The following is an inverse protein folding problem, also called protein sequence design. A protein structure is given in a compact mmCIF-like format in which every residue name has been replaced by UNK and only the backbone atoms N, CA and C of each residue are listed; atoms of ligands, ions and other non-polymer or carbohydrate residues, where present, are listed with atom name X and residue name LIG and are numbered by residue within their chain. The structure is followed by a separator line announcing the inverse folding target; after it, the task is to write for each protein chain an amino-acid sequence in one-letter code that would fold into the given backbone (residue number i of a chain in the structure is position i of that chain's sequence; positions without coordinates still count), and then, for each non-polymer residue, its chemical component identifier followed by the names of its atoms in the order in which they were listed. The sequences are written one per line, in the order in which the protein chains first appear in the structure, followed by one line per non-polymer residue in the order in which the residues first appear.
data_IF_749714541969
#
_entry.id   IF_749714541969
#
_cell.length_a   1.000
_cell.length_b   1.000
_cell.length_c   1.000
_cell.angle_alpha   90.00
_cell.angle_beta   90.00
_cell.angle_gamma   90.00
#
_symmetry.space_group_name_H-M   'P 1'
#
loop_
_entity.id
_entity.type
_entity.pdbx_description
1 polymer ?
#
# COMPACT_ATOMS: atom_id res chain seq x y z
N UNK A 1 -3.01 24.10 -42.08
CA UNK A 1 -1.76 23.47 -41.25
C UNK A 1 -1.69 22.33 -40.78
N UNK A 2 -0.46 22.00 -41.11
CA UNK A 2 -0.41 20.30 -40.35
C UNK A 2 0.50 20.71 -39.46
N UNK A 3 -0.24 19.97 -37.97
CA UNK A 3 0.58 19.58 -36.95
C UNK A 3 1.00 18.20 -36.70
N UNK A 4 2.59 18.34 -36.24
CA UNK A 4 3.20 16.98 -35.91
C UNK A 4 3.70 17.02 -34.34
N UNK A 5 2.87 15.92 -33.69
CA UNK A 5 3.14 16.26 -32.16
C UNK A 5 3.57 14.68 -31.67
N UNK A 6 4.66 14.86 -31.51
CA UNK A 6 6.17 13.87 -30.79
C UNK A 6 6.32 14.30 -29.30
N UNK A 7 5.82 12.98 -28.29
CA UNK A 7 5.81 12.80 -26.52
C UNK A 7 6.68 11.50 -26.83
N UNK A 8 8.09 12.19 -26.25
CA UNK A 8 8.73 11.38 -25.27
C UNK A 8 8.98 10.84 -23.68
N UNK A 9 8.74 9.73 -23.55
CA UNK A 9 8.49 9.38 -21.77
C UNK A 9 9.57 8.66 -21.79
N UNK A 10 10.45 9.44 -20.42
CA UNK A 10 11.55 8.42 -19.89
C UNK A 10 11.03 8.35 -18.51
N UNK A 11 11.08 6.95 -17.79
CA UNK A 11 10.80 6.69 -16.34
C UNK A 11 11.69 6.02 -15.78
N UNK A 12 12.28 6.23 -14.49
CA UNK A 12 12.74 6.02 -13.63
C UNK A 12 12.51 5.58 -12.42
N UNK A 13 13.10 4.44 -11.92
CA UNK A 13 12.10 3.88 -10.31
C UNK A 13 13.20 3.06 -9.64
N UNK A 14 13.34 3.33 -8.13
CA UNK A 14 14.36 2.11 -7.25
C UNK A 14 13.34 1.97 -6.30
N UNK A 15 13.08 0.54 -6.40
CA UNK A 15 12.60 0.39 -5.04
C UNK A 15 12.91 -0.29 -3.74
N UNK A 16 12.73 -0.09 -2.35
CA UNK A 16 13.59 -0.25 -1.60
C UNK A 16 12.28 -0.79 -0.76
N UNK A 17 12.54 -2.08 -0.21
CA UNK A 17 11.43 -2.73 0.68
C UNK A 17 12.16 -3.92 1.60
N UNK A 18 11.72 -3.67 2.72
CA UNK A 18 11.79 -4.27 4.15
C UNK A 18 10.86 -5.20 4.33
N UNK A 19 11.05 -6.35 5.20
CA UNK A 19 9.98 -7.24 6.26
C UNK A 19 10.70 -7.53 7.42
N UNK A 20 10.01 -6.98 8.51
CA UNK A 20 10.59 -7.47 9.83
C UNK A 20 9.10 -8.50 10.35
N UNK A 21 9.43 -9.39 10.70
CA UNK A 21 8.43 -10.52 11.83
C UNK A 21 9.01 -10.57 12.91
N UNK A 22 8.39 -10.53 14.19
CA UNK A 22 8.59 -11.24 15.58
C UNK A 22 7.56 -12.54 15.91
N UNK A 23 7.99 -13.49 16.31
CA UNK A 23 7.31 -14.82 16.93
C UNK A 23 7.60 -14.65 18.42
N UNK A 24 6.40 -14.73 18.98
CA UNK A 24 6.42 -15.41 20.25
C UNK A 24 5.43 -16.52 20.45
N UNK A 25 5.82 -17.60 21.15
CA UNK A 25 5.02 -18.65 21.61
C UNK A 25 5.43 -19.15 23.16
N UNK A 26 4.04 -18.61 23.58
CA UNK A 26 4.29 -19.57 25.44
C UNK A 26 2.73 -20.90 24.91
N UNK A 27 3.73 -21.70 25.99
CA UNK A 27 3.12 -22.82 26.16
C UNK A 27 2.72 -23.24 27.80
N UNK A 28 1.71 -23.64 28.21
CA UNK A 28 1.09 -23.47 29.32
C UNK A 28 1.46 -25.19 29.57
N UNK A 29 1.26 -25.80 28.64
CA UNK A 29 1.22 -27.06 28.32
C UNK A 29 0.65 -27.45 27.08
N UNK A 30 1.11 -28.83 26.89
CA UNK A 30 0.65 -29.78 25.55
C UNK A 30 -0.49 -29.28 24.78
N UNK A 31 -1.50 -29.01 25.41
CA UNK A 31 -2.94 -29.10 25.13
C UNK A 31 -3.46 -27.06 25.35
N UNK A 32 -2.46 -26.28 25.74
CA UNK A 32 -2.67 -25.09 26.47
C UNK A 32 -1.50 -23.84 26.07
N UNK A 33 -2.11 -23.21 25.03
CA UNK A 33 -0.64 -22.23 23.89
C UNK A 33 -1.25 -20.94 23.43
N UNK A 34 -0.13 -19.83 23.68
CA UNK A 34 -0.68 -18.81 22.71
C UNK A 34 0.54 -18.42 21.79
N UNK A 35 0.26 -18.03 20.53
CA UNK A 35 1.11 -17.66 19.11
C UNK A 35 0.94 -16.05 19.44
N UNK A 36 2.29 -15.29 19.47
CA UNK A 36 1.98 -13.61 19.51
C UNK A 36 3.04 -13.52 18.09
N UNK A 37 2.69 -12.88 17.25
CA UNK A 37 3.01 -11.87 15.52
C UNK A 37 2.99 -11.19 15.80
N UNK A 38 4.43 -10.05 15.52
CA UNK A 38 4.03 -8.72 15.12
C UNK A 38 4.90 -8.72 13.29
N UNK A 39 4.28 -8.15 12.45
CA UNK A 39 5.20 -7.99 10.93
C UNK A 39 5.10 -6.56 11.08
N UNK A 40 6.31 -5.85 10.56
CA UNK A 40 6.03 -4.93 9.40
C UNK A 40 6.95 -4.74 8.37
N UNK A 41 5.86 -4.31 7.41
CA UNK A 41 6.28 -4.37 6.09
C UNK A 41 6.58 -2.87 5.51
N UNK A 42 7.88 -2.11 5.11
CA UNK A 42 8.04 -1.43 4.34
C UNK A 42 7.74 -1.82 2.80
N UNK A 43 7.47 -0.63 2.33
CA UNK A 43 7.83 -0.66 0.39
C UNK A 43 7.54 0.87 -0.05
N UNK A 44 8.85 0.88 -0.35
CA UNK A 44 9.33 2.48 -0.68
C UNK A 44 9.26 2.49 -2.45
N UNK A 45 9.20 3.66 -3.35
CA UNK A 45 9.15 3.18 -4.59
C UNK A 45 9.83 5.21 -5.08
N UNK A 46 10.56 5.64 -5.55
CA UNK A 46 11.23 6.53 -5.70
C UNK A 46 10.59 6.46 -7.60
N UNK A 47 9.83 7.56 -8.12
CA UNK A 47 9.55 7.56 -9.48
C UNK A 47 9.95 8.32 -9.88
N UNK A 48 10.79 9.03 -10.74
CA UNK A 48 11.32 10.16 -11.60
C UNK A 48 10.11 9.72 -13.04
N UNK A 49 9.31 10.59 -13.65
CA UNK A 49 9.48 10.57 -15.38
C UNK A 49 9.47 12.06 -15.92
N UNK A 50 10.47 11.60 -16.44
CA UNK A 50 10.32 13.29 -17.77
C UNK A 50 9.61 12.70 -19.47
N UNK A 51 8.66 13.84 -19.38
CA UNK A 51 8.29 14.01 -20.62
C UNK A 51 8.18 14.88 -21.18
N UNK A 52 8.82 14.99 -22.92
CA UNK A 52 9.50 15.79 -23.82
C UNK A 52 8.69 15.74 -24.59
N UNK A 53 7.67 16.98 -25.24
CA UNK A 53 6.45 17.22 -26.11
C UNK A 53 7.29 18.33 -26.85
N UNK A 54 7.38 17.93 -28.08
CA UNK A 54 7.90 18.84 -29.59
C UNK A 54 6.47 18.98 -30.56
N UNK A 55 6.03 19.82 -30.32
CA UNK A 55 4.66 20.19 -31.25
C UNK A 55 5.42 20.90 -32.90
N UNK A 56 5.26 20.54 -33.89
CA UNK A 56 5.67 21.24 -35.19
C UNK A 56 4.79 21.68 -35.63
N UNK A 57 4.39 22.63 -36.39
CA UNK A 57 3.20 23.52 -37.03
C UNK A 57 4.04 23.79 -37.82
N UNK A 58 3.29 23.37 -39.25
CA UNK A 58 3.26 23.99 -40.80
C UNK A 58 2.32 24.64 -41.35
N UNK A 59 3.15 26.07 -41.91
CA UNK A 59 2.30 27.15 -42.48
C UNK A 59 2.72 27.38 -43.79
N UNK A 60 2.37 26.72 -44.78
CA UNK A 60 3.42 26.49 -46.06
C UNK A 60 4.25 26.20 -45.96
N UNK A 61 5.65 27.70 -46.11
CA UNK A 61 6.83 27.37 -46.07
C UNK A 61 7.69 27.48 -44.77
N UNK A 62 6.39 27.63 -43.99
CA UNK A 62 6.97 28.38 -42.63
C UNK A 62 6.78 27.06 -41.24
N UNK A 63 7.38 26.76 -41.09
CA UNK A 63 7.56 25.61 -39.83
C UNK A 63 8.26 26.60 -38.36
N UNK A 64 7.09 26.59 -37.24
CA UNK A 64 7.40 27.01 -36.12
C UNK A 64 7.68 24.96 -35.30
N UNK A 65 8.61 25.43 -34.81
CA UNK A 65 8.52 24.21 -33.86
C UNK A 65 8.57 24.44 -32.12
N UNK A 66 7.71 24.18 -31.40
CA UNK A 66 7.43 24.20 -29.77
C UNK A 66 7.91 23.02 -28.79
N UNK A 67 9.02 23.18 -27.81
CA UNK A 67 9.19 22.25 -27.27
C UNK A 67 8.81 22.45 -26.00
N UNK A 68 8.35 21.78 -24.72
CA UNK A 68 7.86 21.65 -23.28
C UNK A 68 8.66 20.63 -23.02
N UNK A 69 9.14 20.82 -21.53
CA UNK A 69 9.26 19.60 -20.94
C UNK A 69 8.50 19.10 -19.62
N UNK A 70 8.24 18.46 -19.26
CA UNK A 70 7.56 18.41 -17.83
C UNK A 70 8.07 17.19 -17.07
N UNK A 71 8.37 17.51 -16.22
CA UNK A 71 8.93 16.43 -14.81
C UNK A 71 8.27 16.27 -13.61
N UNK A 72 8.12 15.30 -13.60
CA UNK A 72 7.36 14.12 -12.06
C UNK A 72 8.36 13.78 -11.83
N UNK A 73 8.41 14.13 -10.17
CA UNK A 73 8.73 13.24 -8.77
C UNK A 73 8.27 13.02 -8.01
N UNK A 74 8.05 11.76 -7.77
CA UNK A 74 7.22 11.05 -6.61
C UNK A 74 7.63 10.10 -6.03
N UNK A 75 7.30 10.03 -4.28
CA UNK A 75 7.95 8.88 -3.76
C UNK A 75 6.70 8.27 -3.00
N UNK A 76 6.58 6.92 -3.36
CA UNK A 76 5.63 6.00 -3.03
C UNK A 76 6.04 5.11 -2.00
N UNK A 77 5.19 5.43 -0.90
CA UNK A 77 5.81 5.12 0.26
C UNK A 77 4.38 3.78 1.12
N UNK A 78 4.96 2.60 1.75
CA UNK A 78 3.53 1.51 2.04
C UNK A 78 4.47 1.29 3.09
N UNK A 79 3.00 1.81 3.96
CA UNK A 79 3.80 0.76 5.46
C UNK A 79 2.83 -0.30 6.04
N UNK A 80 3.02 -1.04 6.45
CA UNK A 80 1.86 -2.02 6.87
C UNK A 80 2.32 -2.63 8.31
N UNK A 81 1.64 -3.09 9.34
CA UNK A 81 1.75 -3.45 10.64
C UNK A 81 1.23 -4.32 10.60
N UNK A 82 1.11 -5.64 10.86
CA UNK A 82 0.45 -6.76 11.11
C UNK A 82 0.27 -7.45 12.22
N UNK A 83 0.03 -7.42 13.29
CA UNK A 83 -0.63 -8.35 14.81
C UNK A 83 -1.19 -9.40 14.89
N UNK A 84 -1.27 -10.04 15.32
CA UNK A 84 -1.57 -11.56 15.00
C UNK A 84 -1.47 -12.17 16.52
N UNK A 85 -2.54 -12.93 17.20
CA UNK A 85 -2.58 -13.61 18.07
C UNK A 85 -3.60 -14.29 18.45
N UNK A 86 -2.86 -15.70 18.51
CA UNK A 86 -4.12 -16.95 18.18
C UNK A 86 -3.72 -17.61 19.76
N UNK A 87 -4.60 -17.99 20.42
CA UNK A 87 -4.84 -18.72 21.22
C UNK A 87 -5.28 -19.97 21.28
N UNK A 88 -4.62 -21.17 21.89
CA UNK A 88 -5.52 -22.32 21.38
C UNK A 88 -5.39 -23.02 23.13
N UNK A 89 -7.02 -23.69 22.95
CA UNK A 89 -7.11 -24.31 24.91
C UNK A 89 -7.67 -25.80 24.01
N UNK A 90 -6.89 -26.93 23.92
CA UNK A 90 -8.22 -28.43 24.28
C UNK A 90 -7.71 -28.64 25.29
N UNK A 91 -9.21 -28.66 25.82
CA UNK A 91 -10.37 -28.60 27.16
C UNK A 91 -10.04 -30.66 27.46
N UNK A 92 -10.20 -31.17 26.43
CA UNK A 92 -10.28 -32.69 26.41
C UNK A 92 -9.77 -33.35 25.37
N UNK A 93 -9.91 -34.41 25.01
CA UNK A 93 -9.72 -35.04 23.52
C UNK A 93 -10.72 -34.82 22.57
N UNK A 94 -12.09 -34.17 23.55
CA UNK A 94 -13.47 -34.37 22.46
C UNK A 94 -13.92 -33.06 22.28
N UNK A 95 -13.24 -31.63 23.29
CA UNK A 95 -13.53 -30.57 23.03
C UNK A 95 -12.16 -29.35 23.01
N UNK A 96 -12.21 -28.81 22.28
CA UNK A 96 -11.10 -27.53 21.86
C UNK A 96 -11.64 -26.03 21.72
N UNK A 97 -11.17 -25.21 22.29
CA UNK A 97 -11.51 -23.92 21.72
C UNK A 97 -10.20 -23.44 21.39
N UNK A 98 -10.03 -22.50 20.08
CA UNK A 98 -9.44 -21.33 19.69
C UNK A 98 -10.05 -19.99 19.45
N UNK A 99 -9.52 -18.82 20.04
CA UNK A 99 -9.66 -17.74 20.05
C UNK A 99 -8.32 -17.18 19.38
N UNK A 100 -9.01 -15.74 18.68
CA UNK A 100 -7.79 -15.39 17.90
C UNK A 100 -8.06 -13.44 17.57
N UNK A 101 -6.88 -12.66 17.34
CA UNK A 101 -7.04 -11.72 16.81
C UNK A 101 -6.13 -11.35 15.77
N UNK A 102 -6.75 -10.34 14.58
CA UNK A 102 -5.46 -10.05 14.14
C UNK A 102 -5.92 -8.45 13.75
N UNK A 103 -4.62 -7.90 13.56
CA UNK A 103 -5.12 -6.13 13.58
C UNK A 103 -3.84 -6.12 12.15
N UNK A 104 -4.74 -5.19 11.61
CA UNK A 104 -3.75 -4.90 10.26
C UNK A 104 -3.60 -3.27 10.41
N UNK A 105 -2.64 -2.47 10.30
CA UNK A 105 -2.93 -1.09 10.13
C UNK A 105 -1.55 -0.59 8.88
N UNK A 106 -2.26 -0.08 7.99
CA UNK A 106 -1.50 0.45 6.57
C UNK A 106 -1.69 2.16 6.26
N UNK A 107 -0.45 2.50 6.47
CA UNK A 107 -0.81 4.08 5.60
C UNK A 107 0.12 4.37 4.63
N UNK A 108 -0.46 4.11 3.24
CA UNK A 108 -0.05 4.44 2.09
C UNK A 108 0.20 6.15 1.65
N UNK A 109 1.16 6.38 0.98
CA UNK A 109 1.49 7.88 0.82
C UNK A 109 2.10 7.89 -0.48
N UNK A 110 1.48 8.48 -1.49
CA UNK A 110 1.87 8.75 -2.86
C UNK A 110 1.88 10.14 -3.08
N UNK A 111 3.15 11.04 -2.77
CA UNK A 111 3.28 12.71 -3.20
C UNK A 111 3.57 12.77 -4.74
N UNK A 112 3.29 13.51 -5.36
CA UNK A 112 3.69 13.59 -6.92
C UNK A 112 3.43 15.29 -7.19
N UNK A 113 4.98 15.55 -7.48
CA UNK A 113 5.01 17.19 -7.56
C UNK A 113 5.48 17.12 -9.06
N UNK A 114 5.28 17.93 -9.93
CA UNK A 114 5.27 17.92 -10.93
C UNK A 114 6.22 19.21 -11.55
N UNK A 115 7.24 18.89 -12.15
CA UNK A 115 7.97 20.09 -12.87
C UNK A 115 7.64 20.86 -13.70
N UNK A 116 6.72 22.26 -14.59
CA UNK A 116 6.78 22.04 -15.84
C UNK A 116 7.77 23.29 -16.33
N UNK A 117 8.96 23.21 -17.10
CA UNK A 117 9.93 23.93 -17.69
C UNK A 117 9.77 23.91 -18.68
N UNK A 118 9.16 25.72 -19.76
CA UNK A 118 9.70 25.53 -21.15
C UNK A 118 11.10 26.13 -21.83
N UNK A 119 12.00 26.28 -20.43
CA UNK A 119 13.68 26.74 -20.73
C UNK A 119 14.87 25.59 -19.88
N UNK A 120 14.21 24.64 -19.60
CA UNK A 120 14.90 23.24 -19.05
C UNK A 120 15.65 24.16 -17.83
N UNK A 121 15.58 24.78 -16.95
CA UNK A 121 15.70 24.85 -15.91
C UNK A 121 14.77 23.99 -14.46
N UNK A 122 14.58 23.50 -14.64
CA UNK A 122 13.96 22.48 -13.84
C UNK A 122 13.61 22.89 -12.04
N UNK A 123 12.91 24.49 -12.24
CA UNK A 123 12.92 25.29 -11.37
C UNK A 123 11.64 25.75 -11.60
N UNK A 124 10.72 25.42 -11.92
CA UNK A 124 9.28 25.69 -11.61
C UNK A 124 7.69 24.31 -11.52
N UNK A 125 7.73 24.66 -10.30
CA UNK A 125 6.68 23.63 -9.82
C UNK A 125 5.65 24.24 -10.70
N UNK A 126 4.54 23.28 -10.93
CA UNK A 126 3.35 23.41 -11.63
C UNK A 126 2.45 23.22 -10.64
N UNK A 127 1.64 24.17 -9.76
CA UNK A 127 1.22 23.79 -8.97
C UNK A 127 -0.54 23.30 -9.20
N UNK A 128 -0.35 23.42 -10.10
CA UNK A 128 -1.85 22.56 -10.75
C UNK A 128 -1.75 21.22 -11.06
N UNK A 129 -0.87 20.72 -10.65
CA UNK A 129 -0.29 18.96 -11.21
C UNK A 129 -0.17 18.73 -9.78
N UNK A 130 0.24 19.13 -8.69
CA UNK A 130 1.05 19.05 -7.62
C UNK A 130 -0.56 18.19 -6.71
N UNK A 131 -0.38 16.89 -6.70
CA UNK A 131 -1.04 16.03 -5.84
C UNK A 131 -0.37 15.06 -4.44
N UNK A 132 -0.92 15.36 -3.82
CA UNK A 132 -0.58 14.24 -2.44
C UNK A 132 -1.71 13.36 -1.99
N UNK A 133 -1.66 12.18 -1.46
CA UNK A 133 -2.32 11.11 -1.75
C UNK A 133 -2.01 10.26 -0.73
N UNK A 134 -2.79 10.05 0.29
CA UNK A 134 -2.27 9.53 1.57
C UNK A 134 -3.56 8.88 1.82
N UNK A 135 -3.42 7.39 2.36
CA UNK A 135 -4.49 6.54 2.47
C UNK A 135 -3.99 5.95 3.60
N UNK A 136 -5.03 5.67 4.84
CA UNK A 136 -5.03 5.24 6.26
C UNK A 136 -6.16 3.96 5.89
N UNK A 137 -5.31 2.62 6.53
CA UNK A 137 -6.40 1.75 6.88
C UNK A 137 -6.17 0.87 7.91
N UNK A 138 -7.10 0.74 8.73
CA UNK A 138 -6.99 -0.24 10.13
C UNK A 138 -8.02 -1.33 9.76
N UNK A 139 -7.71 -2.68 10.30
CA UNK A 139 -8.54 -3.66 9.86
C UNK A 139 -8.30 -4.48 11.45
N UNK A 140 -9.57 -5.03 12.22
CA UNK A 140 -9.02 -5.48 13.08
C UNK A 140 -10.10 -6.65 13.46
N UNK A 141 -10.05 -7.89 13.80
CA UNK A 141 -10.70 -9.25 13.77
C UNK A 141 -10.72 -9.45 15.03
N UNK A 142 -11.69 -10.16 15.32
CA UNK A 142 -11.65 -11.10 16.40
C UNK A 142 -12.70 -12.58 15.79
N UNK A 143 -12.13 -13.72 16.45
CA UNK A 143 -12.32 -14.61 15.89
C UNK A 143 -12.34 -15.65 17.15
N UNK A 144 -13.37 -16.49 17.36
CA UNK A 144 -13.45 -17.73 17.99
C UNK A 144 -14.07 -19.32 17.62
N UNK A 145 -13.40 -20.04 18.04
CA UNK A 145 -13.90 -21.32 17.54
C UNK A 145 -14.19 -22.16 18.32
N UNK A 146 -15.33 -23.04 18.81
CA UNK A 146 -15.21 -23.95 19.61
C UNK A 146 -15.37 -25.60 18.57
N UNK A 147 -14.72 -26.70 19.01
CA UNK A 147 -14.56 -27.55 18.56
C UNK A 147 -15.49 -28.68 19.56
N UNK A 148 -16.05 -30.03 19.08
CA UNK A 148 -16.90 -30.61 19.96
C UNK A 148 -16.91 -31.72 19.03
N UNK A 149 -16.88 -33.21 19.99
CA UNK A 149 -17.20 -34.67 19.28
C UNK A 149 -18.09 -35.70 20.92
N UNK A 150 -18.98 -35.73 20.01
CA UNK A 150 -20.12 -36.81 20.93
C UNK A 150 -20.45 -37.81 20.20
N UNK A 151 -19.68 -38.96 21.03
CA UNK A 151 -19.47 -40.35 20.10
C UNK A 151 -18.61 -40.28 18.64
N UNK A 152 -19.35 -40.50 17.50
CA UNK A 152 -18.96 -40.34 16.74
C UNK A 152 -19.35 -39.14 15.53
N UNK A 153 -19.84 -37.83 16.39
CA UNK A 153 -20.53 -37.15 15.62
C UNK A 153 -19.56 -35.72 16.34
N UNK A 154 -18.64 -34.98 15.42
CA UNK A 154 -17.97 -33.82 15.34
C UNK A 154 -18.55 -33.17 15.02
N UNK A 155 -18.57 -31.73 15.72
CA UNK A 155 -19.06 -30.23 15.27
C UNK A 155 -18.39 -29.35 15.58
N UNK A 156 -18.30 -28.09 14.57
CA UNK A 156 -17.86 -27.08 15.33
C UNK A 156 -18.49 -25.69 15.02
N UNK A 157 -18.36 -24.96 15.76
CA UNK A 157 -19.19 -23.38 15.94
C UNK A 157 -17.91 -22.45 16.05
N UNK A 158 -17.90 -21.43 14.76
CA UNK A 158 -17.27 -20.20 14.67
C UNK A 158 -17.69 -19.16 14.47
N UNK A 159 -17.61 -18.23 15.21
CA UNK A 159 -17.83 -16.73 15.17
C UNK A 159 -16.18 -15.67 14.93
N UNK A 160 -16.78 -14.68 14.08
CA UNK A 160 -16.02 -13.61 13.64
C UNK A 160 -16.40 -12.44 13.62
N UNK A 161 -15.79 -11.73 14.27
CA UNK A 161 -16.40 -10.38 14.33
C UNK A 161 -14.65 -9.57 13.23
N UNK A 162 -15.39 -8.11 12.52
CA UNK A 162 -14.33 -7.81 11.56
C UNK A 162 -14.58 -5.95 12.39
N UNK A 163 -14.01 -4.98 12.49
CA UNK A 163 -13.74 -3.33 12.50
C UNK A 163 -12.95 -3.01 10.96
N UNK A 164 -13.53 -1.95 10.59
CA UNK A 164 -12.65 -1.64 9.46
C UNK A 164 -13.01 -0.07 9.20
N UNK A 165 -11.80 0.32 9.40
CA UNK A 165 -11.71 2.04 9.28
C UNK A 165 -10.58 2.27 8.23
N UNK A 166 -11.01 3.17 7.01
CA UNK A 166 -10.25 3.53 6.07
C UNK A 166 -10.51 5.68 6.22
N UNK A 167 -9.58 5.78 6.15
CA UNK A 167 -9.59 7.49 6.34
C UNK A 167 -8.14 7.46 4.72
N UNK A 168 -9.04 8.25 4.06
CA UNK A 168 -8.26 8.79 2.52
C UNK A 168 -8.18 10.26 2.89
N UNK A 169 -7.20 11.31 2.62
CA UNK A 169 -6.90 12.59 2.69
C UNK A 169 -5.90 12.67 1.30
N UNK A 170 -6.18 13.49 0.63
CA UNK A 170 -6.13 14.39 -1.00
C UNK A 170 -5.58 15.94 -0.42
N UNK A 171 -4.39 16.28 -0.37
CA UNK A 171 -3.92 17.43 -0.54
C UNK A 171 -3.45 17.98 -2.22
N UNK A 172 -3.66 18.93 -2.57
CA UNK A 172 -3.65 19.92 -3.46
C UNK A 172 -3.10 21.24 -3.21
N UNK A 173 -2.35 22.02 -4.05
CA UNK A 173 -1.70 23.42 -4.13
C UNK A 173 -3.48 24.07 -4.82
#
# INVERSE_FOLDING_TARGET
PTQRMTRTTTQQGKPTMYNVELGYTHRWSDTHFLDFSVGHHLWQQQRGATYRQTTEKFFGSDTTIMSSYQFQDGLNKSNSTEIKLDYEYKINDNHRIEAGYKGNFSDDRSPVTTYTDVEHTEQNIDKNLYNQFRYKQNTQALYTTYSGRIGKLGYQLGLRGEYWNVKTQSYGW
#
